data_IF_512917245533
#
_entry.id   IF_512917245533
#
_cell.length_a   1.000
_cell.length_b   1.000
_cell.length_c   1.000
_cell.angle_alpha   90.00
_cell.angle_beta   90.00
_cell.angle_gamma   90.00
#
_symmetry.space_group_name_H-M   'P 1'
#
loop_
_entity.id
_entity.type
_entity.pdbx_description
1 polymer ?
#
# COMPACT_ATOMS: atom_id res chain seq x y z
N UNK A 1 16.33 7.72 -10.35
CA UNK A 1 14.87 7.98 -9.93
C UNK A 1 14.60 6.69 -9.80
N UNK A 2 13.52 5.87 -8.66
CA UNK A 2 13.54 4.56 -8.21
C UNK A 2 11.96 4.82 -8.01
N UNK A 3 11.56 3.79 -8.89
CA UNK A 3 10.08 3.67 -8.19
C UNK A 3 9.75 2.42 -6.82
N UNK A 4 8.96 3.09 -6.32
CA UNK A 4 8.08 2.85 -4.93
C UNK A 4 7.87 0.74 -5.00
N UNK A 5 6.68 1.04 -6.42
CA UNK A 5 6.34 -0.32 -6.02
C UNK A 5 5.29 -1.05 -4.77
N UNK A 6 4.28 -1.96 -5.97
CA UNK A 6 3.23 -2.57 -4.65
C UNK A 6 3.87 -2.94 -3.08
N UNK A 7 4.71 -3.43 -2.71
CA UNK A 7 5.25 -4.03 -1.55
C UNK A 7 5.88 -3.09 -0.81
N UNK A 8 6.80 -1.80 -0.93
CA UNK A 8 7.18 -0.57 -0.37
C UNK A 8 6.63 0.59 -0.85
N UNK A 9 6.38 1.35 0.17
CA UNK A 9 6.39 3.01 0.17
C UNK A 9 7.59 3.98 0.46
N UNK A 10 7.36 5.67 0.05
CA UNK A 10 8.37 6.48 0.69
C UNK A 10 9.00 6.15 2.24
N UNK A 11 7.86 5.78 3.01
CA UNK A 11 8.48 5.28 4.62
C UNK A 11 9.51 4.64 4.45
N UNK A 12 9.18 2.85 3.91
CA UNK A 12 10.16 1.99 3.56
C UNK A 12 11.00 2.17 3.02
N UNK A 13 11.23 2.89 2.06
CA UNK A 13 12.27 3.04 1.21
C UNK A 13 13.26 3.78 1.82
N UNK A 14 12.77 4.71 2.94
CA UNK A 14 13.90 5.87 3.58
C UNK A 14 14.79 5.00 4.56
N UNK A 15 14.05 3.55 4.75
CA UNK A 15 15.14 2.56 5.64
C UNK A 15 16.62 2.60 4.83
N UNK A 16 16.67 2.63 3.38
CA UNK A 16 17.46 2.07 2.70
C UNK A 16 18.85 3.22 2.42
N UNK A 17 19.22 3.41 3.00
CA UNK A 17 20.35 4.40 3.22
C UNK A 17 21.00 5.04 1.45
N UNK A 18 21.07 3.85 0.76
CA UNK A 18 21.55 4.19 -1.03
C UNK A 18 20.54 5.18 -1.60
N UNK A 19 18.93 4.87 -1.01
CA UNK A 19 18.02 5.63 -1.77
C UNK A 19 17.68 7.00 -1.23
N UNK A 20 18.80 7.95 -0.30
CA UNK A 20 18.04 9.11 0.40
C UNK A 20 18.57 10.08 -0.59
N UNK A 21 19.65 9.96 -1.91
CA UNK A 21 19.57 10.67 -3.44
C UNK A 21 18.59 10.80 -4.47
N UNK A 22 18.45 9.77 -4.60
CA UNK A 22 17.05 8.86 -5.24
C UNK A 22 16.08 9.93 -5.00
N UNK A 23 15.19 10.81 -6.30
CA UNK A 23 14.09 10.74 -6.78
C UNK A 23 13.10 9.89 -6.71
N UNK A 24 12.05 9.40 -5.84
CA UNK A 24 11.27 8.25 -5.68
C UNK A 24 10.43 8.86 -6.29
N UNK A 25 9.70 8.15 -7.34
CA UNK A 25 8.32 8.19 -8.08
C UNK A 25 7.43 6.84 -7.92
N UNK A 26 6.10 6.58 -8.28
CA UNK A 26 5.14 5.61 -8.00
C UNK A 26 4.05 5.71 -9.19
N UNK A 27 3.78 4.46 -9.70
CA UNK A 27 3.25 4.39 -10.49
C UNK A 27 2.21 3.34 -10.60
N UNK A 28 1.23 3.16 -11.07
CA UNK A 28 0.10 1.86 -10.98
C UNK A 28 1.05 0.28 -11.63
N UNK A 29 1.26 0.84 -12.47
CA UNK A 29 1.60 -0.90 -13.17
C UNK A 29 0.66 -1.68 -13.38
N UNK A 30 -0.34 -0.78 -14.33
CA UNK A 30 -1.54 -1.22 -14.26
C UNK A 30 -2.09 -1.90 -15.54
N UNK A 31 -1.28 -3.64 -15.75
CA UNK A 31 -2.00 -4.28 -16.76
C UNK A 31 -3.14 -4.50 -17.05
N UNK A 32 -4.52 -3.43 -16.75
CA UNK A 32 -5.75 -3.99 -17.23
C UNK A 32 -6.22 -2.46 -17.02
N UNK A 33 -7.53 -1.68 -17.60
CA UNK A 33 -8.23 -0.39 -17.76
C UNK A 33 -9.51 -0.53 -16.44
N UNK A 34 -9.05 -1.44 -15.34
CA UNK A 34 -9.65 -1.94 -14.30
C UNK A 34 -9.67 -0.89 -13.67
N UNK A 35 -10.77 -0.30 -12.72
CA UNK A 35 -11.08 1.01 -11.86
C UNK A 35 -10.06 0.34 -10.42
N UNK A 36 -9.66 -0.68 -10.01
CA UNK A 36 -8.60 -0.59 -8.71
C UNK A 36 -7.57 -0.98 -9.44
N UNK A 37 -7.44 -0.27 -10.47
CA UNK A 37 -5.67 -0.89 -10.76
C UNK A 37 -5.05 0.67 -11.63
N UNK A 38 -6.13 1.28 -12.71
CA UNK A 38 -5.72 2.43 -12.92
C UNK A 38 -5.94 3.55 -12.25
N UNK A 39 -3.96 4.69 -11.90
CA UNK A 39 -4.60 5.41 -11.01
C UNK A 39 -4.30 5.31 -9.43
N UNK A 40 -3.97 3.85 -9.02
CA UNK A 40 -3.86 3.65 -7.56
C UNK A 40 -2.60 4.01 -6.98
N UNK A 41 -1.54 4.51 -8.18
CA UNK A 41 -0.61 4.60 -7.53
C UNK A 41 -0.24 5.68 -8.57
N UNK A 42 0.58 6.63 -7.88
CA UNK A 42 1.27 7.97 -9.37
C UNK A 42 2.03 9.09 -8.83
N UNK A 43 2.64 9.81 -9.47
CA UNK A 43 3.24 11.03 -8.96
C UNK A 43 2.63 12.34 -9.43
N UNK A 44 2.64 13.03 -8.66
CA UNK A 44 2.09 14.42 -8.96
C UNK A 44 3.93 15.95 -9.45
N UNK A 45 3.92 15.97 -10.53
CA UNK A 45 4.84 17.08 -10.59
C UNK A 45 4.24 18.64 -11.28
N UNK A 46 5.16 19.33 -10.83
CA UNK A 46 4.48 20.68 -11.50
C UNK A 46 5.56 20.88 -12.28
N UNK A 47 4.82 20.45 -13.90
CA UNK A 47 5.82 20.77 -15.13
C UNK A 47 4.58 21.09 -16.22
N UNK A 48 5.24 21.72 -17.33
CA UNK A 48 4.29 21.79 -18.57
C UNK A 48 4.20 20.16 -19.31
N UNK A 49 3.52 20.42 -20.12
CA UNK A 49 3.18 18.73 -20.53
C UNK A 49 3.82 18.73 -22.04
N UNK A 50 5.02 18.81 -21.82
CA UNK A 50 5.83 18.26 -23.10
C UNK A 50 6.97 17.48 -21.99
N UNK A 51 7.61 16.62 -22.75
CA UNK A 51 8.91 15.92 -22.46
C UNK A 51 10.18 16.60 -22.25
N UNK A 52 10.99 17.27 -22.61
CA UNK A 52 11.61 18.30 -22.14
C UNK A 52 11.36 19.04 -20.17
N UNK A 53 10.49 19.09 -20.33
CA UNK A 53 9.80 19.72 -18.78
C UNK A 53 9.37 18.73 -17.44
N UNK A 54 8.65 17.45 -18.33
CA UNK A 54 8.90 16.59 -17.54
C UNK A 54 10.16 15.91 -16.83
N UNK A 55 10.85 15.85 -18.15
CA UNK A 55 12.56 14.66 -17.58
C UNK A 55 13.01 15.87 -16.51
N UNK A 56 12.81 16.67 -17.20
CA UNK A 56 13.61 18.11 -16.25
C UNK A 56 13.55 17.75 -15.09
N UNK A 57 12.16 18.05 -14.82
CA UNK A 57 11.37 18.17 -13.56
C UNK A 57 11.87 16.88 -12.48
N UNK A 58 11.33 15.76 -13.22
CA UNK A 58 11.92 14.23 -12.32
C UNK A 58 13.12 14.46 -12.06
N UNK A 59 14.21 14.56 -12.59
CA UNK A 59 15.48 14.31 -13.19
C UNK A 59 16.46 15.51 -11.78
N UNK A 60 15.18 17.13 -11.65
CA UNK A 60 15.87 17.23 -10.71
C UNK A 60 15.30 17.32 -9.22
N UNK A 61 14.38 16.34 -8.77
CA UNK A 61 13.66 15.65 -7.58
C UNK A 61 12.31 16.37 -7.59
N UNK A 62 11.78 17.30 -8.55
CA UNK A 62 10.95 17.99 -8.12
C UNK A 62 9.27 17.54 -8.07
N UNK A 63 9.18 15.90 -7.66
CA UNK A 63 7.92 15.83 -6.90
C UNK A 63 7.58 16.42 -6.05
N UNK A 64 6.09 16.76 -6.11
CA UNK A 64 5.17 17.53 -5.11
C UNK A 64 5.09 16.39 -4.42
N UNK A 65 4.30 15.31 -4.41
CA UNK A 65 3.86 13.92 -3.55
C UNK A 65 3.57 12.65 -4.61
N UNK A 66 3.49 11.80 -3.82
CA UNK A 66 3.34 10.61 -4.24
C UNK A 66 1.33 10.03 -3.82
N UNK A 67 1.12 9.28 -4.40
CA UNK A 67 -0.06 8.02 -4.11
C UNK A 67 0.40 6.52 -4.07
N UNK A 68 0.43 6.40 -3.01
CA UNK A 68 0.90 4.86 -2.71
C UNK A 68 -0.21 3.68 -2.62
N UNK A 69 0.56 2.93 -3.18
CA UNK A 69 -0.25 1.86 -2.62
C UNK A 69 0.12 1.30 -0.85
N UNK A 70 -0.63 0.67 -0.20
CA UNK A 70 -0.42 1.04 1.03
C UNK A 70 0.50 -0.75 0.97
N UNK A 71 2.11 -1.22 1.65
CA UNK A 71 2.80 -2.02 1.63
C UNK A 71 2.26 -3.28 2.34
N UNK A 72 1.26 -3.09 3.20
CA UNK A 72 0.59 -4.27 4.00
C UNK A 72 -0.29 -4.76 3.07
N UNK A 73 -1.03 -4.22 2.19
CA UNK A 73 -1.73 -5.03 1.17
C UNK A 73 -0.38 -5.83 -0.02
N UNK A 74 0.35 -5.24 0.12
CA UNK A 74 1.55 -5.59 -1.01
C UNK A 74 1.66 -7.25 -0.97
N UNK A 75 1.69 -8.60 -1.71
CA UNK A 75 2.01 -9.71 -1.84
C UNK A 75 2.95 -10.12 -1.42
N UNK A 76 4.26 -9.26 -1.39
CA UNK A 76 5.35 -9.60 -0.23
C UNK A 76 6.22 -8.81 0.68
N UNK A 77 4.90 -7.51 1.57
CA UNK A 77 5.57 -6.86 2.71
C UNK A 77 6.51 -7.70 3.70
N UNK A 78 5.64 -8.75 4.16
CA UNK A 78 6.48 -9.74 5.45
C UNK A 78 7.05 -10.50 4.62
N UNK A 79 8.11 -11.29 5.64
CA UNK A 79 7.86 -12.98 5.67
C UNK A 79 7.66 -13.82 5.94
N UNK A 80 7.58 -14.80 5.29
CA UNK A 80 6.54 -15.83 5.28
C UNK A 80 6.47 -16.92 4.70
N UNK A 81 5.60 -17.83 5.16
CA UNK A 81 4.87 -18.58 4.29
C UNK A 81 3.33 -19.06 4.28
N UNK A 82 2.77 -18.83 2.86
CA UNK A 82 1.27 -19.44 2.84
C UNK A 82 1.14 -21.01 2.92
N UNK A 83 -0.45 -20.96 3.26
CA UNK A 83 -0.88 -21.76 2.81
C UNK A 83 -0.81 -22.62 1.26
N UNK A 84 -0.99 -23.97 1.18
CA UNK A 84 -1.26 -24.66 0.38
C UNK A 84 0.03 -24.77 -0.58
N UNK A 85 1.24 -24.45 -0.23
CA UNK A 85 2.59 -24.19 -0.93
C UNK A 85 3.04 -25.45 -0.88
N UNK A 86 3.88 -25.76 -1.35
CA UNK A 86 4.75 -27.50 -1.09
C UNK A 86 5.19 -27.20 0.44
N UNK A 87 5.14 -27.93 1.40
CA UNK A 87 5.33 -28.31 3.13
C UNK A 87 4.13 -27.98 3.43
N UNK A 88 3.27 -27.71 3.21
CA UNK A 88 2.38 -26.59 3.57
C UNK A 88 0.74 -27.38 2.91
N UNK A 89 0.81 -28.26 2.69
CA UNK A 89 -0.52 -28.57 2.13
C UNK A 89 -1.43 -28.58 3.07
N UNK A 90 -1.29 -29.32 4.28
CA UNK A 90 -2.62 -28.79 5.43
C UNK A 90 -3.16 -27.92 6.02
N UNK A 91 -3.10 -26.59 4.84
CA UNK A 91 -3.30 -25.53 5.38
C UNK A 91 -2.35 -24.39 6.06
N UNK A 92 -1.42 -25.00 7.05
CA UNK A 92 -0.11 -24.45 8.04
C UNK A 92 0.46 -23.24 6.70
N UNK A 93 0.52 -22.16 7.85
CA UNK A 93 0.91 -20.49 7.14
C UNK A 93 2.17 -19.87 8.39
N UNK A 94 2.67 -19.09 8.21
CA UNK A 94 4.14 -18.27 9.06
C UNK A 94 3.88 -16.98 8.46
N UNK A 95 3.57 -15.62 9.13
CA UNK A 95 4.24 -14.73 9.18
C UNK A 95 4.99 -13.97 10.11
N UNK A 96 5.66 -13.26 9.74
CA UNK A 96 6.53 -12.52 10.83
C UNK A 96 7.07 -11.57 10.13
N UNK A 97 7.14 -10.03 10.85
CA UNK A 97 7.83 -8.86 10.56
C UNK A 97 9.29 -9.48 11.12
N UNK A 98 10.10 -8.20 10.63
CA UNK A 98 11.94 -8.06 10.94
C UNK A 98 11.94 -8.94 12.80
N UNK A 99 11.28 -8.36 13.09
CA UNK A 99 11.87 -8.64 14.75
C UNK A 99 11.63 -9.70 15.23
N UNK A 100 10.78 -10.95 14.61
CA UNK A 100 9.58 -12.20 14.79
C UNK A 100 10.58 -12.97 13.92
N UNK A 101 11.16 -12.59 12.49
CA UNK A 101 11.73 -13.62 11.66
C UNK A 101 12.34 -14.59 12.42
N UNK A 102 12.63 -16.02 12.24
CA UNK A 102 13.40 -16.99 12.84
C UNK A 102 14.82 -16.51 12.30
N UNK A 103 15.84 -16.56 13.40
CA UNK A 103 16.96 -15.92 12.74
C UNK A 103 18.30 -17.40 12.05
N UNK A 104 17.70 -18.53 11.76
CA UNK A 104 17.79 -19.64 10.87
C UNK A 104 17.62 -18.97 9.14
N UNK A 105 16.62 -18.07 9.26
CA UNK A 105 15.74 -17.81 8.15
C UNK A 105 14.81 -18.62 7.72
N UNK A 106 14.68 -19.88 8.63
CA UNK A 106 13.47 -21.07 8.12
C UNK A 106 12.48 -20.85 8.90
N UNK A 107 11.66 -21.67 7.68
CA UNK A 107 9.82 -22.15 7.97
C UNK A 107 10.14 -22.76 9.28
N UNK A 108 9.29 -22.64 10.48
CA UNK A 108 9.08 -23.40 11.64
C UNK A 108 8.01 -25.02 11.06
N UNK A 109 7.50 -24.87 10.44
CA UNK A 109 6.85 -25.88 9.58
C UNK A 109 7.22 -26.55 8.66
N UNK A 110 8.00 -26.19 7.65
CA UNK A 110 8.10 -27.31 6.51
C UNK A 110 9.96 -26.94 6.73
N UNK A 111 10.38 -26.06 7.61
CA UNK A 111 12.35 -26.13 7.40
C UNK A 111 12.63 -25.35 6.32
N UNK A 112 12.23 -25.09 5.20
CA UNK A 112 12.77 -24.42 4.64
C UNK A 112 12.82 -23.19 4.59
N UNK A 113 13.61 -22.57 3.75
CA UNK A 113 13.95 -21.16 3.69
C UNK A 113 12.57 -20.31 3.63
N UNK A 114 12.44 -19.16 4.31
CA UNK A 114 11.28 -18.57 4.16
C UNK A 114 11.07 -17.26 2.83
N UNK A 115 10.27 -17.11 2.53
CA UNK A 115 10.04 -16.06 1.27
C UNK A 115 9.77 -14.74 2.15
N UNK A 116 11.33 -14.05 1.81
CA UNK A 116 12.04 -12.56 2.57
C UNK A 116 10.85 -11.55 1.90
N UNK A 117 10.54 -11.10 2.94
CA UNK A 117 9.73 -9.91 2.63
C UNK A 117 10.05 -8.24 2.43
N UNK A 118 9.48 -7.76 1.75
CA UNK A 118 10.32 -6.22 1.70
C UNK A 118 10.81 -5.03 2.38
N UNK A 119 10.09 -5.67 3.83
CA UNK A 119 10.38 -4.75 4.78
C UNK A 119 11.59 -4.84 5.74
N UNK A 120 11.66 -6.69 5.47
CA UNK A 120 12.74 -7.17 6.45
C UNK A 120 14.36 -6.81 5.42
N UNK A 121 14.45 -6.95 4.10
CA UNK A 121 15.17 -6.90 3.41
C UNK A 121 15.43 -5.29 3.26
N UNK A 122 14.59 -4.38 3.35
CA UNK A 122 15.13 -2.55 3.65
C UNK A 122 15.70 -2.78 4.95
N UNK A 123 15.20 -3.69 6.49
CA UNK A 123 16.40 -3.35 7.39
C UNK A 123 17.58 -4.18 7.18
N UNK A 124 17.89 -5.05 6.47
CA UNK A 124 19.01 -5.60 6.09
C UNK A 124 20.02 -4.76 5.49
N UNK A 125 19.63 -4.10 4.63
CA UNK A 125 20.14 -3.13 3.50
C UNK A 125 20.55 -2.06 4.25
N UNK A 126 19.90 -1.06 5.53
CA UNK A 126 20.01 -0.37 6.07
C UNK A 126 21.22 -0.27 6.81
N UNK A 127 21.57 -1.94 7.45
CA UNK A 127 22.32 -2.80 8.33
C UNK A 127 23.75 -2.87 7.54
N UNK A 128 23.93 -3.39 6.35
CA UNK A 128 24.68 -3.50 5.56
C UNK A 128 25.49 -2.01 5.26
N UNK A 129 24.73 -0.46 4.93
CA UNK A 129 25.43 0.59 5.10
C UNK A 129 25.69 1.18 6.69
N UNK A 130 26.00 0.42 7.61
CA UNK A 130 26.29 0.40 8.99
C UNK A 130 25.55 1.38 9.57
N UNK A 131 24.61 1.47 8.77
CA UNK A 131 22.87 2.54 9.76
C UNK A 131 22.18 1.26 10.67
N UNK A 132 21.29 1.52 11.24
CA UNK A 132 19.92 0.97 11.48
C UNK A 132 18.92 1.77 11.75
N UNK A 133 18.33 1.87 10.23
CA UNK A 133 17.15 2.65 10.44
C UNK A 133 16.01 1.63 10.71
N UNK A 134 14.91 2.11 11.40
CA UNK A 134 13.70 1.14 11.07
C UNK A 134 12.35 2.40 10.85
N UNK A 135 10.97 2.15 10.35
CA UNK A 135 9.73 2.92 9.99
C UNK A 135 9.57 4.11 11.34
N UNK A 136 10.23 3.96 12.06
CA UNK A 136 10.01 5.09 13.35
C UNK A 136 10.96 5.73 13.11
N UNK A 137 12.51 5.66 12.75
CA UNK A 137 13.31 6.42 13.01
C UNK A 137 13.88 7.34 11.51
N UNK A 138 13.01 7.30 10.36
CA UNK A 138 13.20 7.51 9.35
C UNK A 138 12.02 8.18 8.90
N UNK A 139 12.19 9.54 7.99
CA UNK A 139 11.17 10.09 7.16
C UNK A 139 11.12 10.30 5.70
N UNK A 140 10.06 10.03 4.77
CA UNK A 140 10.24 10.54 3.81
C UNK A 140 10.72 11.18 2.97
N UNK A 141 11.27 12.15 2.29
CA UNK A 141 12.29 13.62 1.89
C UNK A 141 10.98 13.86 1.36
N UNK A 142 9.60 13.49 0.71
CA UNK A 142 8.41 14.06 0.40
C UNK A 142 6.77 13.80 0.94
N UNK A 143 6.02 14.27 0.76
CA UNK A 143 5.06 13.73 1.22
C UNK A 143 4.65 12.97 0.09
N UNK A 144 3.59 12.13 1.05
CA UNK A 144 2.53 10.86 0.01
C UNK A 144 1.41 10.60 0.84
N UNK A 145 0.59 9.96 0.27
CA UNK A 145 -0.54 9.32 1.04
C UNK A 145 -0.98 7.61 0.83
N UNK A 146 -1.35 7.19 1.37
CA UNK A 146 -2.10 5.92 1.15
C UNK A 146 -2.88 6.16 0.33
N UNK A 147 -3.42 5.76 -0.62
CA UNK A 147 -4.62 5.10 -1.53
C UNK A 147 -5.10 4.01 -1.43
N UNK A 148 -6.25 3.75 -1.73
CA UNK A 148 -7.35 2.63 -1.32
C UNK A 148 -8.36 2.58 -2.45
N UNK A 149 -8.75 2.26 -3.84
CA UNK A 149 -9.37 2.60 -4.38
C UNK A 149 -10.52 2.47 -4.21
N UNK A 150 -11.69 3.53 -4.47
CA UNK A 150 -12.68 3.73 -4.28
C UNK A 150 -13.67 2.52 -4.42
N UNK A 151 -13.60 2.28 -5.52
CA UNK A 151 -14.25 0.70 -5.58
C UNK A 151 -14.11 -0.62 -4.88
N UNK A 152 -12.80 -0.83 -3.82
CA UNK A 152 -12.36 -1.07 -2.82
C UNK A 152 -12.98 -1.01 -1.45
N UNK A 153 -12.98 0.33 -1.43
CA UNK A 153 -13.83 0.71 -0.37
C UNK A 153 -15.59 0.80 -0.42
N UNK A 154 -15.91 1.18 -1.17
CA UNK A 154 -17.43 0.77 -1.45
C UNK A 154 -17.74 -0.87 -1.48
N UNK A 155 -16.75 -1.49 -2.24
CA UNK A 155 -17.42 -3.43 -2.04
C UNK A 155 -17.02 -3.63 -0.71
N UNK A 156 -16.12 -3.09 0.19
CA UNK A 156 -15.89 -3.12 1.66
C UNK A 156 -16.84 -2.97 2.70
N UNK A 157 -17.73 -1.45 2.29
CA UNK A 157 -18.80 -0.78 2.60
C UNK A 157 -19.88 -1.81 2.88
N UNK A 158 -20.36 -2.35 1.62
CA UNK A 158 -21.36 -2.96 0.82
C UNK A 158 -21.37 -4.78 1.71
N UNK A 159 -19.99 -4.82 1.69
CA UNK A 159 -19.81 -6.94 1.89
C UNK A 159 -19.63 -7.36 0.74
N UNK A 160 -19.75 -7.04 0.00
CA UNK A 160 -19.12 -7.38 -1.93
C UNK A 160 -17.76 -7.81 -1.76
N UNK A 161 -17.84 -8.98 -2.35
CA UNK A 161 -16.54 -9.85 -2.55
C UNK A 161 -15.94 -9.54 -3.63
N UNK A 162 -16.70 -8.64 -4.88
CA UNK A 162 -16.21 -8.63 -6.20
C UNK A 162 -16.13 -7.19 -6.77
N UNK A 163 -15.29 -6.24 -6.64
CA UNK A 163 -15.39 -4.99 -7.10
C UNK A 163 -15.65 -4.42 -8.46
N UNK A 164 -15.75 -5.27 -9.29
CA UNK A 164 -16.35 -5.20 -10.80
C UNK A 164 -17.94 -5.38 -10.40
N UNK A 165 -18.66 -6.05 -9.72
CA UNK A 165 -20.09 -5.77 -9.65
C UNK A 165 -20.48 -4.37 -9.85
N UNK A 166 -21.94 -5.06 -10.28
CA UNK A 166 -22.54 -3.69 -11.03
C UNK A 166 -23.40 -2.89 -9.86
N UNK A 167 -23.56 -3.09 -9.19
CA UNK A 167 -23.68 -2.39 -7.61
C UNK A 167 -22.44 -1.45 -7.03
N UNK A 168 -21.34 -2.07 -7.15
CA UNK A 168 -19.95 -1.08 -6.77
C UNK A 168 -19.47 0.02 -7.99
N UNK A 169 -19.91 -0.55 -9.05
CA UNK A 169 -19.78 0.37 -10.68
C UNK A 169 -20.69 1.11 -10.11
N UNK A 170 -21.84 1.15 -10.12
CA UNK A 170 -23.16 1.98 -10.13
C UNK A 170 -22.78 2.99 -9.00
N UNK A 171 -22.24 3.09 -7.69
CA UNK A 171 -21.98 4.02 -6.63
C UNK A 171 -20.78 4.81 -7.52
N UNK A 172 -19.29 4.17 -7.77
CA UNK A 172 -18.54 4.72 -8.21
C UNK A 172 -18.70 5.50 -9.06
N UNK A 173 -19.60 5.20 -10.17
CA UNK A 173 -20.19 6.37 -11.16
C UNK A 173 -20.99 7.33 -10.64
N UNK A 174 -21.73 7.55 -9.90
CA UNK A 174 -22.40 8.55 -9.17
C UNK A 174 -21.62 9.34 -8.03
N UNK A 175 -20.71 8.63 -7.40
CA UNK A 175 -19.64 9.62 -6.84
C UNK A 175 -18.83 10.44 -8.27
N UNK A 176 -17.99 9.73 -8.83
CA UNK A 176 -17.14 10.09 -9.33
C UNK A 176 -17.97 11.12 -11.01
N UNK A 177 -18.84 11.06 -10.85
CA UNK A 177 -19.90 12.47 -11.64
C UNK A 177 -20.11 13.24 -10.75
N UNK A 178 -19.69 13.17 -9.67
CA UNK A 178 -19.34 14.50 -8.45
C UNK A 178 -18.28 15.45 -8.03
N UNK A 179 -17.27 14.20 -8.18
CA UNK A 179 -15.89 14.72 -8.02
C UNK A 179 -14.98 13.91 -8.29
N UNK A 180 -13.41 14.17 -8.91
CA UNK A 180 -12.72 13.38 -9.05
C UNK A 180 -12.25 12.44 -7.88
N UNK A 181 -11.95 11.05 -8.25
CA UNK A 181 -11.09 9.76 -6.79
C UNK A 181 -10.21 10.81 -6.57
N UNK A 182 -9.17 11.38 -6.91
CA UNK A 182 -8.07 12.21 -6.56
C UNK A 182 -8.38 13.20 -5.46
N UNK A 183 -9.63 13.94 -5.72
CA UNK A 183 -10.01 14.80 -4.89
C UNK A 183 -10.11 14.89 -3.45
N UNK A 184 -10.61 12.94 -3.44
CA UNK A 184 -10.94 12.55 -1.92
C UNK A 184 -9.65 11.79 -1.07
N UNK A 185 -8.92 11.83 -1.69
CA UNK A 185 -7.61 11.90 -1.18
C UNK A 185 -7.00 13.08 -0.94
N UNK A 186 -6.86 14.39 -1.31
CA UNK A 186 -6.09 15.70 -1.36
C UNK A 186 -6.97 16.98 -0.51
N UNK A 187 -8.69 16.56 -0.73
CA UNK A 187 -9.04 17.62 -0.83
C UNK A 187 -9.15 17.38 1.50
N UNK A 188 -9.80 18.83 1.85
CA UNK A 188 -10.04 18.82 3.21
C UNK A 188 -11.31 17.01 3.74
N UNK A 189 -11.28 17.09 4.89
CA UNK A 189 -12.49 16.23 5.29
C UNK A 189 -13.73 16.78 5.27
N UNK A 190 -13.61 17.95 5.15
CA UNK A 190 -15.19 19.04 5.28
C UNK A 190 -15.54 18.76 3.56
N UNK A 191 -14.43 19.13 3.09
CA UNK A 191 -14.91 19.18 1.57
C UNK A 191 -15.15 18.15 0.92
N UNK A 192 -14.77 16.57 1.27
CA UNK A 192 -14.68 15.37 1.10
C UNK A 192 -16.56 14.95 1.39
N UNK A 193 -16.69 15.59 2.51
CA UNK A 193 -18.19 15.40 2.97
C UNK A 193 -18.88 15.93 2.47
N UNK A 194 -19.09 17.37 2.26
CA UNK A 194 -20.06 18.18 1.14
C UNK A 194 -20.08 18.05 -0.35
N UNK A 195 -18.76 17.10 -0.87
CA UNK A 195 -18.91 16.56 -2.30
C UNK A 195 -20.08 15.38 -2.46
N UNK A 196 -19.54 14.39 -1.28
CA UNK A 196 -20.64 12.78 -1.37
C UNK A 196 -21.98 13.44 -0.53
N UNK A 197 -22.34 14.75 0.35
CA UNK A 197 -23.62 14.70 0.86
C UNK A 197 -24.61 14.48 -0.33
N UNK A 198 -25.67 13.40 0.00
CA UNK A 198 -26.76 13.48 -0.90
C UNK A 198 -26.62 12.35 -2.32
N UNK A 199 -24.73 12.13 -2.62
CA UNK A 199 -24.47 10.85 -3.12
C UNK A 199 -24.78 9.93 -3.04
N UNK A 200 -23.36 9.67 -1.76
CA UNK A 200 -23.36 8.56 -1.35
C UNK A 200 -23.92 8.59 0.25
N UNK A 201 -24.38 7.04 0.83
CA UNK A 201 -24.44 6.90 2.15
C UNK A 201 -23.81 7.62 3.48
N UNK A 202 -24.30 7.64 4.39
CA UNK A 202 -23.13 8.17 5.18
C UNK A 202 -22.01 7.04 5.56
N UNK A 203 -22.56 5.63 5.82
CA UNK A 203 -21.27 4.70 6.28
C UNK A 203 -20.71 4.56 5.15
N UNK A 204 -20.74 4.54 3.88
CA UNK A 204 -19.57 4.92 3.39
C UNK A 204 -18.76 6.32 3.24
N UNK A 205 -19.13 7.56 3.28
CA UNK A 205 -18.65 8.36 3.53
C UNK A 205 -17.93 8.62 4.76
N UNK A 206 -18.03 7.78 5.66
CA UNK A 206 -17.38 8.13 7.28
C UNK A 206 -16.35 7.11 6.39
N UNK A 207 -16.33 5.86 5.87
CA UNK A 207 -15.36 4.88 5.36
C UNK A 207 -14.14 5.20 4.65
N UNK A 208 -14.89 6.50 3.67
CA UNK A 208 -13.64 7.12 3.34
C UNK A 208 -12.92 7.81 3.91
N UNK A 209 -13.53 8.54 4.48
CA UNK A 209 -12.79 9.48 5.61
C UNK A 209 -11.80 8.44 6.89
N UNK A 210 -12.45 7.76 6.92
CA UNK A 210 -11.52 6.46 7.79
C UNK A 210 -10.27 6.15 7.14
N UNK A 211 -10.87 5.66 5.81
CA UNK A 211 -9.08 5.61 5.41
C UNK A 211 -8.31 6.85 4.73
N UNK A 212 -8.71 8.33 4.83
CA UNK A 212 -8.19 9.18 4.34
C UNK A 212 -7.90 9.83 5.19
N UNK A 213 -7.79 9.17 6.70
CA UNK A 213 -7.27 9.48 8.00
C UNK A 213 -6.54 8.30 8.52
N UNK A 214 -5.92 7.05 7.63
CA UNK A 214 -5.03 6.42 7.68
C UNK A 214 -5.41 5.18 9.13
N UNK A 215 -6.79 5.28 9.18
CA UNK A 215 -7.36 4.22 10.33
C UNK A 215 -7.80 3.08 8.80
N UNK A 216 -7.34 2.52 8.54
CA UNK A 216 -7.45 1.32 7.95
C UNK A 216 -5.97 0.15 8.04
N UNK A 217 -6.55 -0.95 7.69
CA UNK A 217 -5.28 -1.67 7.47
C UNK A 217 -5.38 -2.83 6.48
N UNK A 218 -4.22 -3.83 6.69
CA UNK A 218 -4.61 -5.42 6.28
C UNK A 218 -4.25 -6.54 6.57
N UNK A 219 -5.63 -7.32 6.65
CA UNK A 219 -5.06 -8.60 7.37
C UNK A 219 -5.48 -10.05 6.73
N UNK A 220 -5.11 -10.87 6.69
CA UNK A 220 -3.12 -10.86 6.63
C UNK A 220 -2.67 -9.70 6.23
N UNK A 221 -1.72 -8.85 6.95
CA UNK A 221 -0.53 -8.58 6.09
C UNK A 221 -0.26 -9.30 4.75
N UNK A 222 0.35 -8.83 4.04
CA UNK A 222 0.37 -9.11 2.38
C UNK A 222 2.13 -10.09 3.09
N UNK A 223 1.96 -11.13 2.10
CA UNK A 223 2.80 -12.31 2.39
C UNK A 223 3.20 -13.59 1.29
N UNK A 224 4.40 -13.88 1.16
CA UNK A 224 4.52 -15.24 0.08
C UNK A 224 3.50 -15.26 -1.17
N UNK A 225 3.57 -14.27 -1.76
CA UNK A 225 2.17 -14.40 -3.11
C UNK A 225 1.06 -13.71 -2.77
N UNK A 226 0.66 -13.89 -1.72
CA UNK A 226 -0.51 -13.61 -0.90
C UNK A 226 -1.05 -11.93 -0.81
N UNK A 227 -2.02 -11.21 -1.13
CA UNK A 227 -2.40 -9.99 -1.03
C UNK A 227 -3.27 -9.78 0.39
N UNK A 228 -3.02 -8.73 0.74
CA UNK A 228 -4.03 -8.35 2.54
C UNK A 228 -4.84 -8.16 2.05
N UNK A 229 -6.15 -8.51 3.09
CA UNK A 229 -7.21 -8.23 2.72
C UNK A 229 -8.03 -6.60 4.08
N UNK A 230 -8.31 -5.10 3.15
CA UNK A 230 -8.87 -4.50 3.55
C UNK A 230 -9.53 -4.61 4.92
N UNK A 231 -9.40 -4.12 5.88
CA UNK A 231 -9.89 -3.79 6.90
C UNK A 231 -9.99 -1.99 7.20
N UNK A 232 -11.23 -1.31 7.64
CA UNK A 232 -11.42 -0.17 7.66
C UNK A 232 -12.15 -0.13 9.18
N UNK A 233 -11.61 1.06 9.70
CA UNK A 233 -11.58 1.60 11.46
C UNK A 233 -10.32 0.84 12.24
N UNK A 234 -9.63 0.28 11.76
CA UNK A 234 -8.30 -0.45 12.81
C UNK A 234 -7.05 0.01 11.98
N UNK A 235 -6.17 -0.11 13.06
CA UNK A 235 -5.00 0.33 12.33
C UNK A 235 -3.97 -1.11 13.11
N UNK A 236 -2.99 -1.64 12.35
CA UNK A 236 -2.29 -2.58 12.74
C UNK A 236 -0.53 -2.05 13.01
N UNK A 237 -0.06 -2.88 14.11
CA UNK A 237 1.21 -2.61 14.52
C UNK A 237 2.21 -3.71 13.22
N UNK A 238 2.39 -3.36 12.26
CA UNK A 238 3.41 -4.09 11.53
C UNK A 238 4.77 -4.53 11.93
N UNK A 239 4.99 -3.92 13.12
CA UNK A 239 6.56 -4.37 12.89
C UNK A 239 6.15 -5.30 14.20
N UNK A 240 5.25 -5.66 14.65
CA UNK A 240 4.70 -6.95 15.87
C UNK A 240 4.21 -8.23 15.36
N UNK A 241 4.25 -8.70 14.01
CA UNK A 241 3.35 -9.80 13.85
C UNK A 241 4.79 -10.84 13.73
N UNK A 242 3.48 -11.75 14.65
CA UNK A 242 4.38 -13.32 14.64
C UNK A 242 2.89 -14.53 14.81
N UNK A 243 2.98 -14.74 13.65
CA UNK A 243 1.64 -15.96 13.75
C UNK A 243 2.65 -17.02 13.09
N UNK A 244 1.88 -18.27 13.39
CA UNK A 244 2.48 -19.63 13.00
C UNK A 244 0.87 -20.33 13.11
N UNK A 245 0.27 -20.98 12.14
CA UNK A 245 -1.01 -21.80 12.32
C UNK A 245 -0.56 -23.43 11.42
N UNK A 246 -0.64 -24.30 12.23
CA UNK A 246 -0.41 -25.63 11.86
C UNK A 246 -1.30 -26.39 11.04
#
# INVERSE_FOLDING_TARGET
MVETGLSADPQVLAMVPELDRMTLISNSDAHSPALHRMGREFTTIDARRDYESIIKTLRRGHVIHTAEFNPSEGRYFLTGHRAGRKGHEDGGHCIFSPRHTPSDGLCPICGKPLTMGVLERAGILSRAQGEERTLDSVRPAKPFVHMVPLVEIIAHNRGISSVSSKKVISTYLDITTACNECDLWFESESTVRRLLAGIAHDSLIEDIIQVKKGNFTFRPTGYDGEYGTLVIGERDDVRDVATVSY
#
